data_IF_055649955008
#
_entry.id   IF_055649955008
#
_cell.length_a   1.000
_cell.length_b   1.000
_cell.length_c   1.000
_cell.angle_alpha   90.00
_cell.angle_beta   90.00
_cell.angle_gamma   90.00
#
_symmetry.space_group_name_H-M   'P 1'
#
loop_
_entity.id
_entity.type
_entity.pdbx_description
1 polymer ?
#
# COMPACT_ATOMS: atom_id res chain seq x y z
N UNK A 1 -33.78 45.01 7.27
CA UNK A 1 -34.09 43.86 7.89
C UNK A 1 -34.22 43.38 9.41
N UNK A 2 -34.85 42.57 9.88
CA UNK A 2 -35.10 42.55 11.25
C UNK A 2 -33.64 42.44 11.30
N UNK A 3 -32.82 42.67 12.52
CA UNK A 3 -31.71 42.58 13.58
C UNK A 3 -31.78 40.87 13.89
N UNK A 4 -32.85 40.68 14.07
CA UNK A 4 -32.94 39.46 15.14
C UNK A 4 -32.97 37.89 13.99
N UNK A 5 -33.93 38.20 12.86
CA UNK A 5 -33.36 36.95 11.61
C UNK A 5 -32.13 37.19 11.15
N UNK A 6 -31.37 38.38 11.23
CA UNK A 6 -29.79 37.94 10.44
C UNK A 6 -29.18 37.16 12.22
N UNK A 7 -29.25 37.54 13.52
CA UNK A 7 -28.82 36.90 14.61
C UNK A 7 -29.18 35.41 14.84
N UNK A 8 -30.16 34.80 14.38
CA UNK A 8 -30.56 33.30 14.21
C UNK A 8 -30.09 33.04 12.60
N UNK A 9 -30.28 33.16 11.98
CA UNK A 9 -29.37 32.63 10.53
C UNK A 9 -27.91 32.60 10.88
N UNK A 10 -27.03 33.71 11.46
CA UNK A 10 -26.35 33.05 11.88
C UNK A 10 -26.09 31.62 13.27
N UNK A 11 -26.64 32.09 13.74
CA UNK A 11 -26.70 30.95 14.84
C UNK A 11 -27.08 29.47 14.45
N UNK A 12 -27.61 29.47 13.76
CA UNK A 12 -28.22 28.47 12.72
C UNK A 12 -27.10 27.78 12.14
N UNK A 13 -26.32 28.70 11.10
CA UNK A 13 -24.77 28.47 10.73
C UNK A 13 -23.83 28.09 11.51
N UNK A 14 -23.81 28.47 12.97
CA UNK A 14 -22.55 28.03 13.94
C UNK A 14 -23.24 26.46 14.63
N UNK A 15 -24.19 26.08 14.39
CA UNK A 15 -24.82 25.32 14.46
C UNK A 15 -24.77 23.68 13.88
N UNK A 16 -24.50 24.17 12.89
CA UNK A 16 -24.25 23.23 11.68
C UNK A 16 -22.49 23.43 11.00
N UNK A 17 -22.08 24.22 11.41
CA UNK A 17 -20.68 24.45 10.96
C UNK A 17 -19.68 23.84 11.61
N UNK A 18 -19.82 23.96 13.32
CA UNK A 18 -18.81 24.30 14.50
C UNK A 18 -18.83 22.46 14.43
N UNK A 19 -20.09 21.65 14.65
CA UNK A 19 -20.14 20.05 14.57
C UNK A 19 -19.62 19.79 13.76
N UNK A 20 -19.86 20.03 12.70
CA UNK A 20 -19.19 19.54 11.18
C UNK A 20 -17.83 19.83 11.29
N UNK A 21 -17.21 20.65 11.66
CA UNK A 21 -15.85 20.81 11.71
C UNK A 21 -15.10 20.20 12.35
N UNK A 22 -15.50 20.04 13.35
CA UNK A 22 -14.88 19.30 14.82
C UNK A 22 -15.50 17.33 14.61
N UNK A 23 -16.34 17.32 13.72
CA UNK A 23 -16.40 15.66 13.10
C UNK A 23 -15.43 15.64 11.96
N UNK A 24 -15.06 16.45 11.63
CA UNK A 24 -13.72 16.62 9.91
C UNK A 24 -12.82 16.06 10.87
N UNK A 25 -12.78 17.31 11.82
CA UNK A 25 -10.98 16.83 12.68
C UNK A 25 -10.89 15.80 13.13
N UNK A 26 -11.83 14.95 14.14
CA UNK A 26 -12.14 14.35 14.52
C UNK A 26 -11.39 12.73 14.00
N UNK A 27 -12.16 12.48 12.62
CA UNK A 27 -12.09 11.76 11.48
C UNK A 27 -10.58 11.75 10.63
N UNK A 28 -9.71 13.03 10.45
CA UNK A 28 -8.58 12.92 10.37
C UNK A 28 -7.39 12.35 11.35
N UNK A 29 -8.09 12.47 12.69
CA UNK A 29 -6.84 12.47 14.24
C UNK A 29 -7.69 10.33 14.00
N UNK A 30 -8.30 10.18 13.71
CA UNK A 30 -8.64 8.30 13.30
C UNK A 30 -8.02 7.60 12.80
N UNK A 31 -6.77 8.55 12.02
CA UNK A 31 -5.69 7.66 11.47
C UNK A 31 -5.26 6.72 11.84
N UNK A 32 -5.57 5.32 11.08
CA UNK A 32 -4.96 3.98 12.16
C UNK A 32 -2.96 3.84 12.54
N UNK A 33 -2.74 2.95 13.22
CA UNK A 33 -1.51 3.24 13.51
C UNK A 33 -0.83 3.12 12.33
N UNK A 34 0.00 3.51 11.50
CA UNK A 34 1.43 3.55 10.49
C UNK A 34 1.52 2.30 10.37
N UNK A 35 1.07 1.77 9.52
CA UNK A 35 1.35 0.28 8.55
C UNK A 35 3.11 -0.29 9.49
N UNK A 36 3.04 -1.20 9.91
CA UNK A 36 3.85 -2.12 10.46
C UNK A 36 4.65 -2.77 9.36
N UNK A 37 5.67 -2.45 9.33
CA UNK A 37 6.63 -3.21 8.24
C UNK A 37 6.38 -4.82 8.40
N UNK A 38 6.40 -5.38 7.33
CA UNK A 38 6.39 -6.75 7.57
C UNK A 38 7.96 -7.45 8.39
N UNK A 39 8.52 -6.42 8.51
CA UNK A 39 9.91 -6.75 9.60
C UNK A 39 9.73 -6.61 10.68
N UNK A 40 8.74 -5.85 10.83
CA UNK A 40 8.68 -5.61 12.70
C UNK A 40 6.97 -6.21 13.40
N UNK A 41 6.15 -6.49 11.87
CA UNK A 41 4.85 -7.42 12.30
C UNK A 41 5.55 -8.59 12.11
N UNK A 42 6.48 -9.18 11.71
CA UNK A 42 6.37 -10.46 11.18
C UNK A 42 7.78 -11.40 11.70
N UNK A 43 8.78 -10.98 11.14
CA UNK A 43 10.50 -11.03 11.09
C UNK A 43 11.04 -11.00 12.42
N UNK A 44 10.77 -9.90 13.25
CA UNK A 44 11.05 -9.35 14.80
C UNK A 44 10.28 -10.64 15.68
N UNK A 45 8.83 -11.30 15.49
CA UNK A 45 8.34 -11.38 15.84
C UNK A 45 8.67 -13.25 15.79
N UNK A 46 8.55 -13.73 14.78
CA UNK A 46 9.12 -15.14 14.48
C UNK A 46 10.51 -15.30 15.13
N UNK A 47 11.23 -14.47 15.20
CA UNK A 47 13.01 -14.64 15.42
C UNK A 47 12.74 -14.67 17.12
N UNK A 48 11.71 -13.46 17.91
CA UNK A 48 11.83 -13.69 19.24
C UNK A 48 11.18 -14.61 19.70
N UNK A 49 9.81 -15.65 19.18
CA UNK A 49 9.52 -16.70 19.28
C UNK A 49 10.79 -18.09 19.52
N UNK A 50 11.31 -17.73 18.69
CA UNK A 50 12.50 -18.73 18.52
C UNK A 50 14.33 -18.18 19.63
N UNK A 51 13.62 -17.19 20.15
CA UNK A 51 14.91 -16.74 20.95
C UNK A 51 16.50 -16.25 20.33
N UNK A 52 15.72 -15.59 18.81
CA UNK A 52 17.09 -15.44 18.29
C UNK A 52 16.41 -13.54 18.25
N UNK A 53 17.93 -13.11 17.33
CA UNK A 53 17.26 -11.91 17.17
C UNK A 53 17.24 -11.68 15.53
N UNK A 54 16.81 -10.49 15.24
CA UNK A 54 16.14 -10.81 13.67
C UNK A 54 17.62 -10.01 13.06
N UNK A 55 17.83 -10.67 12.16
CA UNK A 55 19.23 -10.70 10.95
C UNK A 55 19.04 -10.15 10.27
N UNK A 56 19.59 -9.31 9.50
CA UNK A 56 19.39 -8.94 8.35
C UNK A 56 19.56 -10.32 7.20
N UNK A 57 18.85 -10.66 6.08
CA UNK A 57 18.60 -11.92 4.90
C UNK A 57 19.68 -11.47 4.61
N UNK A 58 20.31 -12.64 3.86
CA UNK A 58 21.28 -13.18 3.56
C UNK A 58 21.59 -12.92 1.91
N UNK A 59 20.38 -12.51 1.73
CA UNK A 59 19.88 -11.76 0.02
C UNK A 59 18.91 -10.78 0.43
N UNK A 60 19.14 -9.66 0.26
CA UNK A 60 18.67 -8.70 0.11
C UNK A 60 17.80 -8.21 -1.38
N UNK A 61 16.91 -8.71 -1.90
CA UNK A 61 16.52 -8.80 -3.04
C UNK A 61 15.81 -7.42 -3.24
N UNK A 62 15.31 -7.06 -2.48
CA UNK A 62 15.28 -5.34 -2.06
C UNK A 62 16.19 -4.36 -2.29
N UNK A 63 17.64 -4.48 -1.98
CA UNK A 63 18.67 -3.92 -2.20
C UNK A 63 18.97 -3.68 -4.14
N UNK A 64 18.90 -2.29 -4.20
CA UNK A 64 19.31 -2.09 -5.84
C UNK A 64 18.21 -2.63 -6.61
N UNK A 65 19.09 -3.53 -7.76
CA UNK A 65 17.75 -3.85 -8.62
C UNK A 65 17.66 -5.24 -9.08
N UNK A 66 18.21 -5.94 -8.30
CA UNK A 66 18.54 -7.71 -7.75
C UNK A 66 17.06 -8.11 -8.25
N UNK A 67 15.91 -7.80 -7.92
CA UNK A 67 14.82 -8.01 -8.20
C UNK A 67 14.30 -7.81 -9.67
N UNK A 68 14.68 -6.62 -10.19
CA UNK A 68 14.77 -6.08 -11.50
C UNK A 68 15.05 -7.08 -12.34
N UNK A 69 16.52 -7.62 -12.07
CA UNK A 69 17.17 -8.60 -12.83
C UNK A 69 16.76 -9.75 -12.81
N UNK A 70 15.86 -10.50 -12.06
CA UNK A 70 15.23 -11.17 -11.55
C UNK A 70 14.11 -11.15 -12.82
N UNK A 71 13.25 -10.54 -12.58
CA UNK A 71 11.91 -10.90 -13.22
C UNK A 71 12.45 -10.27 -14.87
N UNK A 72 14.05 -9.63 -15.35
CA UNK A 72 14.09 -9.35 -16.67
C UNK A 72 14.87 -10.53 -17.32
N UNK A 73 15.28 -11.83 -16.12
CA UNK A 73 15.51 -12.82 -16.63
C UNK A 73 14.59 -14.12 -17.08
N UNK A 74 13.82 -13.82 -16.19
CA UNK A 74 12.29 -14.87 -15.90
C UNK A 74 11.46 -14.28 -17.36
N UNK A 75 11.24 -13.28 -17.74
CA UNK A 75 10.84 -12.51 -18.52
C UNK A 75 11.19 -13.08 -20.26
N UNK A 76 12.87 -12.86 -20.23
CA UNK A 76 13.39 -13.19 -21.31
C UNK A 76 13.13 -14.86 -21.58
N UNK A 77 13.94 -15.49 -20.22
CA UNK A 77 12.98 -16.76 -20.81
C UNK A 77 12.08 -17.52 -21.05
N UNK A 78 10.88 -16.58 -20.29
CA UNK A 78 9.46 -16.88 -20.54
C UNK A 78 8.89 -16.23 -21.72
N UNK A 79 9.95 -15.70 -22.68
CA UNK A 79 8.93 -14.33 -23.56
C UNK A 79 9.82 -15.66 -25.10
N UNK A 80 10.76 -16.12 -24.53
CA UNK A 80 11.75 -17.30 -25.85
C UNK A 80 11.04 -18.27 -25.92
N UNK A 81 10.62 -19.18 -24.80
CA UNK A 81 9.83 -20.19 -24.69
C UNK A 81 8.57 -20.23 -25.05
N UNK A 82 8.21 -19.09 -24.98
CA UNK A 82 6.53 -18.87 -25.69
C UNK A 82 6.37 -18.58 -26.60
N UNK A 83 7.34 -17.87 -27.23
CA UNK A 83 7.23 -18.35 -28.40
C UNK A 83 7.66 -19.07 -29.53
N UNK A 84 8.86 -19.75 -28.92
CA UNK A 84 9.15 -20.93 -30.01
C UNK A 84 7.56 -22.01 -29.68
N UNK A 85 6.71 -22.29 -28.41
CA UNK A 85 6.27 -23.38 -28.72
C UNK A 85 4.76 -22.72 -29.70
N UNK A 86 4.56 -20.89 -29.39
CA UNK A 86 3.75 -20.60 -30.24
C UNK A 86 3.76 -21.00 -32.07
N UNK A 87 5.19 -20.78 -32.25
CA UNK A 87 5.47 -21.21 -33.81
C UNK A 87 5.63 -22.27 -34.00
N UNK A 88 5.63 -23.31 -33.12
CA UNK A 88 4.98 -24.72 -33.34
C UNK A 88 4.04 -25.46 -33.08
N UNK A 89 3.12 -24.72 -32.44
CA UNK A 89 1.81 -25.01 -32.81
C UNK A 89 0.88 -23.77 -33.52
N UNK A 90 1.61 -23.20 -34.23
CA UNK A 90 0.87 -22.58 -35.61
C UNK A 90 1.47 -22.20 -36.28
N UNK A 91 2.37 -23.17 -36.60
CA UNK A 91 3.67 -23.51 -38.17
C UNK A 91 2.32 -24.69 -38.93
N UNK A 92 1.82 -24.04 -39.54
CA UNK A 92 1.46 -25.07 -40.62
C UNK A 92 2.25 -25.94 -41.09
N UNK A 93 2.31 -26.94 -40.64
CA UNK A 93 2.68 -28.41 -41.19
C UNK A 93 2.67 -28.38 -42.71
N UNK A 94 4.55 -28.41 -43.25
CA UNK A 94 4.07 -28.75 -44.93
C UNK A 94 3.73 -29.78 -45.09
#
# INVERSE_FOLDING_TARGET
>A
MPERRRKWKVLSMHLVLLPTLLFAFYFFTLAPKSWEGVDEAVVEKIANEHGREATAPLIDPGSGDLLLFGFLVAGAVGGFAAGYFWRQLTGKGK
#
